data_IF_253960127627
#
_entry.id   IF_253960127627
#
_cell.length_a   1.000
_cell.length_b   1.000
_cell.length_c   1.000
_cell.angle_alpha   90.00
_cell.angle_beta   90.00
_cell.angle_gamma   90.00
#
_symmetry.space_group_name_H-M   'P 1'
#
loop_
_entity.id
_entity.type
_entity.pdbx_description
1 polymer ?
#
# COMPACT_ATOMS: atom_id res chain seq x y z
N UNK A 1 1.60 1.81 -23.69
CA UNK A 1 2.29 1.22 -22.34
C UNK A 1 2.63 2.33 -21.38
N UNK A 2 2.47 2.45 -20.82
CA UNK A 2 2.22 3.84 -19.51
C UNK A 2 2.82 3.28 -18.19
N UNK A 3 4.01 3.25 -17.91
CA UNK A 3 4.36 2.59 -16.83
C UNK A 3 5.61 2.85 -16.13
N UNK A 4 6.47 3.33 -17.08
CA UNK A 4 7.87 3.87 -16.64
C UNK A 4 7.81 5.44 -16.75
N UNK A 5 7.58 6.49 -15.97
CA UNK A 5 8.16 7.54 -15.81
C UNK A 5 7.44 8.14 -14.09
N UNK A 6 8.17 7.69 -13.31
CA UNK A 6 7.87 8.24 -11.79
C UNK A 6 9.29 7.69 -11.32
N UNK A 7 10.42 7.30 -11.79
CA UNK A 7 11.40 6.92 -11.08
C UNK A 7 12.75 8.25 -11.22
N UNK A 8 12.38 8.99 -11.63
CA UNK A 8 13.57 10.24 -11.87
C UNK A 8 13.82 11.45 -11.36
N UNK A 9 12.99 11.59 -10.16
CA UNK A 9 13.21 12.11 -8.65
C UNK A 9 13.55 11.53 -7.86
N UNK A 10 14.68 11.51 -7.21
CA UNK A 10 15.15 10.78 -5.99
C UNK A 10 14.18 10.77 -4.87
N UNK A 11 13.30 11.08 -4.86
CA UNK A 11 12.24 10.79 -4.07
C UNK A 11 11.53 9.37 -4.37
N UNK A 12 12.19 7.95 -3.67
CA UNK A 12 11.97 6.71 -3.57
C UNK A 12 10.73 6.47 -2.42
N UNK A 13 9.69 7.08 -3.46
CA UNK A 13 7.96 6.54 -2.76
C UNK A 13 8.46 4.95 -2.28
N UNK A 14 8.49 4.42 -1.10
CA UNK A 14 8.42 2.95 -0.58
C UNK A 14 7.02 2.63 -0.93
N UNK A 15 7.20 2.64 -2.39
CA UNK A 15 5.61 1.63 -2.44
C UNK A 15 5.48 0.02 -2.71
N UNK A 16 4.68 -1.06 -2.15
CA UNK A 16 4.65 -2.44 -2.41
C UNK A 16 3.35 -2.72 -2.85
N UNK A 17 3.61 -3.04 -4.17
CA UNK A 17 1.80 -4.10 -4.74
C UNK A 17 1.96 -5.04 -4.13
N UNK A 18 0.93 -5.42 -3.87
CA UNK A 18 0.26 -7.01 -2.99
C UNK A 18 -1.29 -7.28 -4.00
N UNK A 19 -1.36 -7.85 -4.74
CA UNK A 19 -2.41 -9.02 -4.97
C UNK A 19 -2.98 -9.85 -3.68
N UNK A 20 -4.44 -9.13 -3.44
CA UNK A 20 -4.99 -10.07 -2.91
C UNK A 20 -6.73 -9.86 -3.27
N UNK A 21 -7.46 -11.35 -2.50
CA UNK A 21 -8.99 -11.57 -2.94
C UNK A 21 -9.13 -11.04 -4.37
N UNK A 22 -8.30 -11.21 -5.19
CA UNK A 22 -8.33 -10.18 -6.97
C UNK A 22 -8.10 -9.00 -7.06
N UNK A 23 -7.87 -8.23 -6.21
CA UNK A 23 -8.20 -6.85 -5.56
C UNK A 23 -6.34 -6.41 -5.62
N UNK A 24 -6.02 -5.18 -6.90
CA UNK A 24 -4.44 -5.03 -6.21
C UNK A 24 -4.42 -3.57 -5.42
N UNK A 25 -4.07 -4.45 -4.59
CA UNK A 25 -3.28 -3.23 -2.62
C UNK A 25 -2.07 -2.24 -3.07
N UNK A 26 -2.15 -1.53 -2.89
CA UNK A 26 -0.61 -0.64 -3.08
C UNK A 26 -0.83 -0.04 -1.81
N UNK A 27 0.42 -0.43 -1.13
CA UNK A 27 1.12 0.01 0.30
C UNK A 27 1.87 1.15 -0.28
N UNK A 28 1.94 2.81 0.24
CA UNK A 28 2.47 3.64 -0.07
C UNK A 28 3.09 4.20 1.18
N UNK A 29 4.20 4.32 1.65
CA UNK A 29 5.10 4.96 2.78
C UNK A 29 4.85 6.29 2.39
N UNK A 30 3.97 6.80 3.87
CA UNK A 30 4.31 8.08 3.65
C UNK A 30 4.71 8.63 5.46
N UNK A 31 4.56 9.92 5.91
CA UNK A 31 5.17 10.49 6.83
C UNK A 31 5.11 9.89 8.63
N UNK A 32 3.47 9.57 8.33
CA UNK A 32 3.01 8.98 9.58
C UNK A 32 3.18 6.91 9.53
N UNK A 33 2.96 6.32 7.96
CA UNK A 33 3.57 5.39 8.28
C UNK A 33 2.58 4.56 6.64
N UNK A 34 2.06 3.57 6.50
CA UNK A 34 1.57 3.28 5.32
C UNK A 34 -0.08 3.65 4.91
N UNK A 35 -0.04 4.49 3.82
CA UNK A 35 -1.56 4.44 2.84
C UNK A 35 -1.74 2.92 2.58
N UNK A 36 -2.88 2.78 2.41
CA UNK A 36 -3.36 1.55 1.59
C UNK A 36 -4.02 2.41 0.54
N UNK A 37 -3.97 1.86 -0.60
CA UNK A 37 -4.87 2.38 -2.02
C UNK A 37 -5.46 0.77 -2.86
N UNK A 38 -6.69 0.78 -2.65
CA UNK A 38 -7.07 0.07 -3.66
C UNK A 38 -7.64 0.75 -5.47
N UNK A 39 -7.10 0.05 -6.20
CA UNK A 39 -8.07 1.14 -7.97
C UNK A 39 -7.31 2.71 -7.59
N UNK A 40 -6.49 3.03 -7.01
CA UNK A 40 -5.72 4.32 -7.28
C UNK A 40 -6.23 5.39 -5.82
N UNK A 41 -7.41 4.91 -5.32
CA UNK A 41 -8.17 5.14 -3.80
C UNK A 41 -7.81 4.72 -2.86
N UNK A 42 -7.47 5.50 -1.79
CA UNK A 42 -6.90 5.76 -0.58
C UNK A 42 -8.00 4.96 0.48
N UNK A 43 -7.83 3.27 0.88
CA UNK A 43 -9.07 2.84 1.36
C UNK A 43 -8.91 2.45 3.07
N UNK A 44 -7.04 2.66 3.41
CA UNK A 44 -6.87 2.66 4.59
C UNK A 44 -5.39 3.44 4.74
N UNK A 45 -5.63 4.03 5.96
CA UNK A 45 -4.39 3.94 6.84
C UNK A 45 -3.68 3.01 7.66
N UNK A 46 -2.13 2.46 7.89
CA UNK A 46 -1.39 2.11 8.70
C UNK A 46 -0.38 2.96 9.42
N UNK A 47 -0.38 2.79 10.66
CA UNK A 47 0.93 4.49 11.47
C UNK A 47 1.65 2.84 11.85
N UNK A 48 2.75 2.32 10.80
CA UNK A 48 3.68 1.56 10.73
C UNK A 48 4.79 2.03 9.85
N UNK A 49 5.81 1.26 10.50
CA UNK A 49 7.30 1.86 9.62
C UNK A 49 7.57 0.62 8.63
N UNK A 50 6.70 -0.77 9.23
CA UNK A 50 7.11 -2.12 8.64
C UNK A 50 6.37 -2.14 7.71
N UNK A 51 6.62 -2.61 6.20
CA UNK A 51 5.51 -2.84 5.46
C UNK A 51 5.10 -4.09 5.66
N UNK A 52 5.31 -5.42 6.21
CA UNK A 52 5.27 -6.71 6.36
C UNK A 52 4.12 -6.60 7.26
N UNK A 53 4.19 -5.23 8.74
CA UNK A 53 3.49 -5.34 9.62
C UNK A 53 1.81 -4.28 8.78
N UNK A 54 2.19 -3.35 8.06
CA UNK A 54 1.11 -3.12 7.26
C UNK A 54 0.25 -4.00 6.82
N UNK A 55 0.94 -5.13 5.94
CA UNK A 55 0.46 -6.27 5.27
C UNK A 55 -0.42 -6.96 6.06
N UNK A 56 0.07 -7.46 7.05
CA UNK A 56 -0.30 -8.31 8.09
C UNK A 56 -1.41 -8.05 8.47
N UNK A 57 -1.59 -6.28 9.19
CA UNK A 57 -2.76 -5.78 10.28
C UNK A 57 -3.90 -5.52 8.78
N UNK A 58 -3.41 -5.05 8.04
CA UNK A 58 -4.37 -5.51 6.81
C UNK A 58 -5.46 -6.73 6.54
N UNK A 59 -4.49 -7.77 6.09
CA UNK A 59 -4.97 -8.98 6.11
C UNK A 59 -5.72 -9.54 7.19
N UNK A 60 -5.22 -9.15 8.74
CA UNK A 60 -6.00 -9.45 10.03
C UNK A 60 -7.05 -8.78 10.03
N UNK A 61 -7.31 -7.14 10.06
CA UNK A 61 -7.98 -6.74 10.33
C UNK A 61 -9.67 -6.31 9.55
N UNK A 62 -8.95 -6.61 8.13
CA UNK A 62 -10.13 -6.06 6.99
C UNK A 62 -10.36 -7.26 6.21
N UNK A 63 -9.73 -8.28 6.04
CA UNK A 63 -10.32 -9.64 5.53
C UNK A 63 -10.92 -10.37 6.53
N UNK A 64 -11.04 -10.20 7.60
CA UNK A 64 -11.74 -10.59 8.80
C UNK A 64 -13.34 -9.78 9.11
N UNK A 65 -13.81 -8.72 7.81
CA UNK A 65 -15.77 -8.03 8.05
C UNK A 65 -16.23 -8.91 7.20
N UNK A 66 -16.19 -9.95 8.02
CA UNK A 66 -17.22 -11.08 6.99
C UNK A 66 -19.08 -11.36 7.92
#
# INVERSE_FOLDING_TARGET
>A
MAKVVLRRQGIGVKEKVVRFRGATLVFRFNQQGYDILINGKKVHEVKTTDINEAVRIYKTTLSSAC
#
